data_IF_293649615055
#
_entry.id   IF_293649615055
#
_cell.length_a   1.000
_cell.length_b   1.000
_cell.length_c   1.000
_cell.angle_alpha   90.00
_cell.angle_beta   90.00
_cell.angle_gamma   90.00
#
_symmetry.space_group_name_H-M   'P 1'
#
loop_
_entity.id
_entity.type
_entity.pdbx_description
1 polymer ?
#
# COMPACT_ATOMS: atom_id res chain seq x y z
N UNK A 1 20.76 -39.06 21.45
CA UNK A 1 19.41 -39.28 21.48
C UNK A 1 18.62 -37.66 20.97
N UNK A 2 17.85 -37.73 19.88
CA UNK A 2 17.63 -36.13 19.62
C UNK A 2 15.86 -36.39 20.27
N UNK A 3 15.80 -35.39 20.78
CA UNK A 3 14.21 -34.93 21.48
C UNK A 3 13.15 -34.86 20.60
N UNK A 4 12.14 -35.71 20.74
CA UNK A 4 10.88 -35.89 19.30
C UNK A 4 10.29 -35.16 20.44
N UNK A 5 10.51 -34.03 21.80
CA UNK A 5 9.43 -32.90 22.02
C UNK A 5 9.97 -31.75 20.93
N UNK A 6 10.94 -31.54 20.68
CA UNK A 6 11.17 -30.24 20.13
C UNK A 6 9.72 -30.03 18.80
N UNK A 7 10.60 -30.69 17.60
CA UNK A 7 9.19 -30.78 16.66
C UNK A 7 7.91 -30.72 16.81
N UNK A 8 7.85 -31.21 17.62
CA UNK A 8 5.82 -31.56 18.50
C UNK A 8 5.78 -29.85 19.37
N UNK A 9 6.64 -29.55 19.96
CA UNK A 9 6.23 -27.67 20.74
C UNK A 9 6.43 -27.10 19.57
N UNK A 10 7.17 -27.51 18.63
CA UNK A 10 7.07 -26.07 17.55
C UNK A 10 6.04 -26.13 16.61
N UNK A 11 5.49 -27.10 16.45
CA UNK A 11 4.44 -27.78 15.70
C UNK A 11 2.88 -26.86 16.23
N UNK A 12 2.90 -27.18 17.53
CA UNK A 12 1.86 -26.80 18.72
C UNK A 12 2.03 -25.00 18.57
N UNK A 13 2.93 -24.99 18.30
CA UNK A 13 3.38 -23.17 18.88
C UNK A 13 3.20 -22.70 16.88
N UNK A 14 3.21 -22.85 15.90
CA UNK A 14 2.82 -22.59 14.91
C UNK A 14 1.52 -23.00 14.41
N UNK A 15 0.78 -23.86 14.86
CA UNK A 15 -0.51 -24.05 14.86
C UNK A 15 -1.48 -22.80 15.57
N UNK A 16 -1.14 -22.57 17.04
CA UNK A 16 -2.01 -21.28 17.61
C UNK A 16 -1.55 -19.74 17.04
N UNK A 17 -0.27 -19.82 16.24
CA UNK A 17 0.08 -18.34 15.93
C UNK A 17 -0.85 -18.20 14.72
N UNK A 18 -0.91 -19.58 13.65
CA UNK A 18 -1.68 -19.30 13.03
C UNK A 18 -3.38 -19.10 13.03
N UNK A 19 -4.02 -19.91 14.28
CA UNK A 19 -5.60 -19.46 14.96
C UNK A 19 -5.59 -18.21 14.97
N UNK A 20 -4.53 -17.58 15.85
CA UNK A 20 -4.87 -16.15 16.12
C UNK A 20 -4.61 -15.28 15.51
N UNK A 21 -3.76 -15.33 13.68
CA UNK A 21 -4.00 -14.51 13.39
C UNK A 21 -5.25 -14.54 12.21
N UNK A 22 -5.90 -15.84 11.89
CA UNK A 22 -7.14 -16.39 11.34
C UNK A 22 -8.02 -15.51 11.96
N UNK A 23 -7.97 -15.75 13.44
CA UNK A 23 -9.37 -15.15 14.39
C UNK A 23 -9.20 -13.82 14.42
N UNK A 24 -8.06 -13.14 14.06
CA UNK A 24 -7.81 -11.54 14.17
C UNK A 24 -8.50 -10.88 13.09
N UNK A 25 -8.32 -11.55 12.16
CA UNK A 25 -8.70 -11.61 10.36
C UNK A 25 -10.02 -11.43 10.04
N UNK A 26 -10.45 -12.24 10.99
CA UNK A 26 -12.28 -12.59 10.67
C UNK A 26 -13.12 -11.72 11.63
N UNK A 27 -12.49 -11.07 12.92
CA UNK A 27 -13.09 -10.53 13.77
C UNK A 27 -12.94 -9.14 13.49
N UNK A 28 -14.63 -8.23 14.08
CA UNK A 28 -14.71 -7.13 13.78
C UNK A 28 -13.54 -6.38 14.51
N UNK A 29 -13.35 -6.78 15.46
CA UNK A 29 -12.43 -5.91 16.50
C UNK A 29 -11.01 -6.11 15.95
N UNK A 30 -10.95 -7.04 14.99
CA UNK A 30 -8.93 -7.76 14.62
C UNK A 30 -9.33 -6.52 12.94
N UNK A 31 -10.26 -6.53 12.57
CA UNK A 31 -10.58 -5.59 10.99
C UNK A 31 -10.27 -3.86 11.30
N UNK A 32 -10.89 -3.69 12.30
CA UNK A 32 -11.12 -2.50 12.64
C UNK A 32 -9.81 -1.99 13.44
N UNK A 33 -8.82 -2.64 13.70
CA UNK A 33 -7.59 -2.38 14.03
C UNK A 33 -6.58 -2.32 13.16
N UNK A 34 -7.12 -3.18 12.41
CA UNK A 34 -6.23 -3.41 10.30
C UNK A 34 -6.67 -2.19 9.89
N UNK A 35 -7.66 -1.73 9.86
CA UNK A 35 -8.20 -0.76 8.52
C UNK A 35 -7.45 0.76 8.93
N UNK A 36 -7.12 0.67 10.08
CA UNK A 36 -6.25 2.52 10.86
C UNK A 36 -4.94 2.60 10.17
N UNK A 37 -3.90 1.20 10.04
CA UNK A 37 -2.97 0.86 9.61
C UNK A 37 -2.66 0.62 8.13
N UNK A 38 -3.48 -0.13 7.14
CA UNK A 38 -3.19 -0.29 6.11
C UNK A 38 -3.01 0.54 5.33
N UNK A 39 -3.17 1.95 5.21
CA UNK A 39 -2.67 2.64 4.12
C UNK A 39 -1.12 3.45 4.53
N UNK A 40 -0.98 3.09 5.45
CA UNK A 40 0.24 3.65 5.89
C UNK A 40 1.67 2.21 5.60
N UNK A 41 0.88 0.88 5.74
CA UNK A 41 1.90 -0.37 5.16
C UNK A 41 1.59 0.13 3.58
N UNK A 42 0.72 0.04 2.80
CA UNK A 42 0.47 -0.06 1.65
C UNK A 42 1.46 0.88 0.79
N UNK A 43 1.91 2.20 1.37
CA UNK A 43 2.48 3.25 0.84
C UNK A 43 4.02 2.84 1.29
N UNK A 44 4.20 2.29 2.56
CA UNK A 44 5.94 1.67 2.46
C UNK A 44 5.91 1.01 1.83
N UNK A 45 5.20 -0.34 1.33
CA UNK A 45 5.79 -1.42 0.67
C UNK A 45 5.52 -0.75 -0.87
N UNK A 46 5.43 0.47 -1.41
CA UNK A 46 5.29 0.92 -2.99
C UNK A 46 4.00 0.33 -3.59
N UNK A 47 2.61 -0.04 -3.08
CA UNK A 47 1.41 -0.41 -3.45
C UNK A 47 0.12 0.70 -3.69
N UNK A 48 0.78 1.79 -2.51
CA UNK A 48 -0.30 3.03 -2.96
C UNK A 48 0.56 4.03 -3.45
N UNK A 49 0.06 5.19 -3.57
CA UNK A 49 0.78 6.76 -3.70
C UNK A 49 0.21 7.32 -2.55
N UNK A 50 1.75 8.48 -2.24
CA UNK A 50 1.91 8.76 -0.81
C UNK A 50 0.54 9.57 -0.92
N UNK A 51 0.14 10.27 -1.59
CA UNK A 51 -1.02 10.95 -1.59
C UNK A 51 -2.04 10.95 -2.49
N UNK A 52 -3.54 10.65 -2.71
CA UNK A 52 -4.29 10.48 -3.98
C UNK A 52 -4.68 11.92 -4.21
N UNK A 53 -4.57 12.31 -5.67
CA UNK A 53 -4.67 13.70 -6.11
C UNK A 53 -6.18 14.18 -5.69
N UNK A 54 -6.10 15.36 -5.38
CA UNK A 54 -7.80 16.46 -4.76
C UNK A 54 -7.75 16.88 -6.00
N UNK A 55 -8.91 17.29 -5.79
CA UNK A 55 -9.96 18.53 -6.61
C UNK A 55 -8.95 20.23 -6.12
N UNK A 56 -8.37 20.48 -7.27
CA UNK A 56 -7.80 21.95 -7.33
C UNK A 56 -6.10 21.86 -7.14
N UNK A 57 -5.65 20.32 -6.94
CA UNK A 57 -4.47 20.28 -7.26
C UNK A 57 -4.23 20.65 -8.81
N UNK A 58 -2.72 21.47 -8.55
CA UNK A 58 -1.93 21.85 -9.56
C UNK A 58 -0.81 21.66 -9.48
N UNK A 59 0.36 21.09 -10.18
CA UNK A 59 1.83 20.84 -10.07
C UNK A 59 2.66 21.53 -10.82
N UNK A 60 3.65 22.08 -10.29
CA UNK A 60 4.58 23.29 -11.50
C UNK A 60 5.07 22.11 -12.68
N UNK A 61 5.16 21.03 -12.53
CA UNK A 61 5.61 19.92 -13.15
C UNK A 61 5.85 18.64 -13.00
N UNK A 62 6.24 17.33 -13.03
CA UNK A 62 6.43 16.09 -12.58
C UNK A 62 7.65 15.93 -10.96
N UNK A 63 7.99 16.63 -11.17
CA UNK A 63 9.05 16.73 -10.12
C UNK A 63 8.55 17.41 -8.88
N UNK A 64 7.41 18.10 -9.41
CA UNK A 64 6.76 18.51 -8.32
C UNK A 64 5.29 17.73 -7.58
N UNK A 65 4.84 17.04 -8.50
CA UNK A 65 3.86 15.90 -8.56
C UNK A 65 4.63 14.71 -7.89
N UNK A 66 5.89 14.15 -8.12
CA UNK A 66 6.41 13.66 -7.12
C UNK A 66 6.84 13.54 -5.51
N UNK A 67 7.16 14.61 -5.74
CA UNK A 67 7.58 15.46 -4.26
C UNK A 67 6.67 15.46 -3.18
N UNK A 68 5.31 15.38 -3.76
CA UNK A 68 4.11 15.62 -3.31
C UNK A 68 3.59 14.24 -2.95
N UNK A 69 4.36 13.14 -3.58
CA UNK A 69 3.80 11.89 -3.47
C UNK A 69 2.78 11.31 -4.68
N UNK A 70 1.91 11.96 -5.81
CA UNK A 70 1.40 11.98 -5.88
C UNK A 70 1.84 11.28 -7.65
N UNK A 71 2.05 10.27 -7.77
CA UNK A 71 2.68 9.99 -9.19
C UNK A 71 2.37 8.24 -9.13
N UNK A 72 2.19 7.86 -10.22
CA UNK A 72 2.06 8.53 -11.07
C UNK A 72 0.46 8.91 -11.14
N UNK A 73 -0.58 9.80 -12.38
CA UNK A 73 -1.39 10.64 -12.17
C UNK A 73 -2.01 10.16 -13.48
N UNK A 74 -3.36 9.88 -13.44
CA UNK A 74 -3.99 9.06 -14.55
C UNK A 74 -4.51 9.84 -15.67
N UNK A 75 -4.29 10.46 -16.55
CA UNK A 75 -6.02 10.65 -17.37
C UNK A 75 -7.81 11.01 -16.42
N UNK A 76 -7.88 11.85 -16.26
CA UNK A 76 -9.36 11.93 -15.53
C UNK A 76 -8.88 12.36 -14.24
N UNK A 77 -7.79 11.80 -13.22
CA UNK A 77 -7.56 12.91 -12.60
C UNK A 77 -7.02 14.23 -11.92
N UNK A 78 -7.73 14.39 -10.60
CA UNK A 78 -7.10 16.00 -10.47
C UNK A 78 -5.44 16.13 -10.38
N UNK A 79 -5.08 17.29 -11.44
CA UNK A 79 -3.87 17.62 -11.81
C UNK A 79 -3.04 16.95 -12.90
N UNK A 80 -4.15 16.17 -13.63
CA UNK A 80 -3.40 15.66 -15.13
C UNK A 80 -3.50 16.54 -16.11
N UNK A 81 -2.28 16.37 -16.66
CA UNK A 81 -2.17 17.70 -18.10
C UNK A 81 -1.70 17.04 -19.11
N UNK A 82 -1.52 17.24 -20.31
CA UNK A 82 -1.47 16.45 -21.57
C UNK A 82 0.15 17.07 -21.48
N UNK A 83 0.18 17.80 -21.27
CA UNK A 83 2.25 18.24 -21.28
C UNK A 83 2.75 17.57 -20.13
N UNK A 84 2.35 16.78 -18.99
CA UNK A 84 3.06 16.16 -18.43
C UNK A 84 3.01 15.13 -18.75
N UNK A 85 2.22 14.46 -19.88
CA UNK A 85 1.87 13.26 -19.89
C UNK A 85 2.92 13.12 -21.29
N UNK A 86 4.04 13.24 -21.88
CA UNK A 86 5.13 12.90 -22.71
C UNK A 86 4.97 11.87 -23.57
N UNK A 87 4.54 10.79 -23.85
CA UNK A 87 4.09 9.79 -24.51
C UNK A 87 2.66 9.67 -24.72
N UNK A 88 1.96 10.66 -24.12
CA UNK A 88 0.47 10.31 -24.39
C UNK A 88 -0.12 9.58 -24.41
N UNK A 89 0.11 8.24 -23.39
CA UNK A 89 -0.57 6.76 -23.11
C UNK A 89 -1.92 7.09 -21.89
N UNK A 90 -1.99 8.28 -21.54
CA UNK A 90 -2.80 8.74 -20.16
C UNK A 90 -1.95 8.49 -19.24
N UNK A 91 -0.92 8.08 -18.64
CA UNK A 91 0.00 8.62 -17.13
C UNK A 91 0.98 9.16 -17.42
N UNK A 92 0.85 10.44 -16.77
CA UNK A 92 1.33 11.53 -16.58
C UNK A 92 2.43 11.15 -14.89
N UNK A 93 3.85 11.52 -15.34
CA UNK A 93 4.43 11.71 -14.05
C UNK A 93 4.89 10.02 -14.20
N UNK A 94 5.36 9.46 -14.70
CA UNK A 94 5.88 7.74 -14.43
C UNK A 94 7.03 7.69 -13.82
N UNK A 95 7.72 6.96 -12.97
CA UNK A 95 8.92 6.62 -12.62
C UNK A 95 9.77 6.87 -13.24
N UNK A 96 10.01 6.77 -14.55
CA UNK A 96 11.34 7.04 -15.36
C UNK A 96 11.46 8.23 -16.22
#
# INVERSE_FOLDING_TARGET
>A
MRSRYIPMLSTLLAAAALGLIFGAATSPLGRSALSGKTNQLAILIGWERHREPQAGDVWGGCNDARSSGTFPIYRGEPGYREDMDGDGDGIACEPY
#
